data_IF_639543553601
#
_entry.id   IF_639543553601
#
_cell.length_a   1.000
_cell.length_b   1.000
_cell.length_c   1.000
_cell.angle_alpha   90.00
_cell.angle_beta   90.00
_cell.angle_gamma   90.00
#
_symmetry.space_group_name_H-M   'P 1'
#
loop_
_entity.id
_entity.type
_entity.pdbx_description
1 polymer ?
#
# COMPACT_ATOMS: atom_id res chain seq x y z
N UNK A 1 -17.00 25.67 7.12
CA UNK A 1 -16.44 24.27 7.47
C UNK A 1 -15.25 24.01 6.82
N UNK A 2 -13.92 23.65 7.10
CA UNK A 2 -12.95 23.54 6.51
C UNK A 2 -13.62 22.05 6.20
N UNK A 3 -13.06 21.69 5.15
CA UNK A 3 -13.28 20.61 4.13
C UNK A 3 -12.29 19.18 4.47
N UNK A 4 -12.28 17.91 4.00
CA UNK A 4 -11.44 17.06 3.82
C UNK A 4 -10.07 17.70 3.13
N UNK A 5 -9.70 18.89 3.20
CA UNK A 5 -8.03 19.21 3.31
C UNK A 5 -6.82 18.53 3.82
N UNK A 6 -6.19 17.93 2.09
CA UNK A 6 -4.98 17.23 2.98
C UNK A 6 -3.92 18.17 3.44
N UNK A 7 -3.43 17.79 4.68
CA UNK A 7 -2.14 18.36 5.21
C UNK A 7 -0.89 18.39 5.07
N UNK A 8 -0.81 17.05 4.34
CA UNK A 8 0.63 16.30 4.11
C UNK A 8 0.27 15.26 2.98
N UNK A 9 1.21 14.71 2.09
CA UNK A 9 1.33 13.78 1.25
C UNK A 9 2.70 13.21 1.50
N UNK A 10 2.96 11.54 1.34
CA UNK A 10 3.91 11.60 0.98
C UNK A 10 4.04 9.77 0.50
N UNK A 11 4.78 9.45 -0.11
CA UNK A 11 5.07 7.78 -0.86
C UNK A 11 5.79 7.07 -0.58
N UNK A 12 5.30 5.82 -0.33
CA UNK A 12 6.12 4.63 0.34
C UNK A 12 6.18 4.12 -0.72
N UNK A 13 7.72 3.57 -0.96
CA UNK A 13 7.76 3.00 -2.30
C UNK A 13 7.71 1.36 -1.82
N UNK A 14 6.58 0.48 -2.37
CA UNK A 14 6.34 -0.81 -1.92
C UNK A 14 7.97 -1.81 -1.92
N UNK A 15 8.72 -1.70 -2.76
CA UNK A 15 10.17 -2.00 -2.73
C UNK A 15 11.09 -1.99 -1.24
N UNK A 16 10.59 -0.94 -0.97
CA UNK A 16 11.78 -0.59 0.66
C UNK A 16 10.65 -1.60 2.00
N UNK A 17 9.67 -1.60 1.71
CA UNK A 17 8.49 -2.04 2.53
C UNK A 17 8.26 -3.48 2.96
N UNK A 18 8.70 -4.28 1.44
CA UNK A 18 8.57 -5.67 0.78
C UNK A 18 9.60 -6.11 1.33
N UNK A 19 10.09 -7.77 1.30
CA UNK A 19 10.86 -8.59 1.06
C UNK A 19 11.02 -8.84 -0.44
N UNK A 20 12.26 -9.21 -0.95
CA UNK A 20 12.82 -9.74 -1.90
C UNK A 20 13.30 -10.67 -1.92
N UNK A 21 13.45 -11.63 -0.78
CA UNK A 21 14.02 -12.98 -0.56
C UNK A 21 13.05 -13.95 -1.05
N UNK A 22 13.34 -15.47 -1.03
CA UNK A 22 12.81 -16.43 -1.53
C UNK A 22 11.65 -17.40 -1.39
N UNK A 23 10.60 -16.18 -0.75
CA UNK A 23 9.20 -16.02 -0.28
C UNK A 23 8.90 -15.01 0.54
N UNK A 24 9.31 -14.01 -0.73
CA UNK A 24 9.34 -12.60 0.27
C UNK A 24 7.56 -12.17 0.54
N UNK A 25 7.66 -11.75 1.79
CA UNK A 25 6.19 -11.23 2.50
C UNK A 25 5.57 -10.00 1.50
N UNK A 26 3.95 -9.56 1.78
CA UNK A 26 3.65 -8.83 1.19
C UNK A 26 4.29 -7.32 1.45
N UNK A 27 3.91 -5.98 1.34
CA UNK A 27 4.72 -4.96 1.75
C UNK A 27 3.94 -4.54 3.19
N UNK A 28 4.81 -4.40 3.84
CA UNK A 28 4.30 -4.35 5.29
C UNK A 28 5.21 -3.09 5.76
N UNK A 29 4.53 -2.12 6.55
CA UNK A 29 5.21 -1.20 7.30
C UNK A 29 4.70 -0.92 9.06
N UNK A 30 5.74 -0.67 9.80
CA UNK A 30 5.29 -0.26 11.21
C UNK A 30 5.08 -1.50 12.14
N UNK A 31 4.70 -1.08 13.25
CA UNK A 31 4.32 0.22 13.91
C UNK A 31 5.69 0.76 13.82
N UNK A 32 5.45 2.11 13.18
CA UNK A 32 6.28 3.54 13.65
C UNK A 32 5.53 4.30 14.02
N UNK A 33 6.08 5.64 14.16
CA UNK A 33 5.98 6.90 14.36
C UNK A 33 6.56 7.46 13.51
N UNK A 34 5.33 8.45 13.05
CA UNK A 34 5.49 9.36 11.89
C UNK A 34 5.54 10.54 12.62
N UNK A 35 6.24 11.88 12.64
CA UNK A 35 6.39 12.54 13.06
C UNK A 35 6.05 13.92 12.72
N UNK A 36 5.10 14.70 13.01
CA UNK A 36 4.65 16.34 12.04
C UNK A 36 5.01 17.18 12.98
N UNK A 37 5.47 18.24 12.16
CA UNK A 37 6.39 19.61 11.84
C UNK A 37 5.13 20.41 11.24
N UNK A 38 5.54 21.31 11.67
CA UNK A 38 4.75 23.04 11.13
C UNK A 38 4.87 24.11 11.56
N UNK A 39 4.94 25.07 11.11
CA UNK A 39 5.12 26.70 11.66
C UNK A 39 5.25 26.75 13.27
N UNK A 40 6.25 27.05 13.27
CA UNK A 40 5.99 28.38 14.60
C UNK A 40 4.75 28.67 15.44
N UNK A 41 3.85 28.57 16.58
CA UNK A 41 2.80 29.42 16.98
C UNK A 41 2.96 30.60 16.45
N UNK A 42 2.12 31.22 15.78
CA UNK A 42 2.04 32.69 15.58
C UNK A 42 1.30 33.49 16.77
N UNK A 43 2.24 34.24 17.16
CA UNK A 43 2.29 34.95 18.57
C UNK A 43 1.47 36.65 17.49
N UNK A 44 1.63 37.04 16.32
CA UNK A 44 1.76 38.12 16.02
C UNK A 44 0.09 38.43 15.17
N UNK A 45 -0.72 39.24 14.86
CA UNK A 45 -1.15 39.74 14.56
C UNK A 45 -1.57 39.37 13.08
N UNK A 46 -0.94 39.61 12.55
CA UNK A 46 -0.77 39.18 10.80
C UNK A 46 -0.22 36.98 11.17
N UNK A 47 -0.80 36.34 10.00
CA UNK A 47 -0.67 35.21 10.06
C UNK A 47 0.95 35.19 8.93
N UNK A 48 1.78 35.34 9.17
CA UNK A 48 3.35 35.33 8.73
C UNK A 48 3.64 34.15 8.42
N UNK A 49 3.41 32.95 8.77
CA UNK A 49 3.42 31.61 8.73
C UNK A 49 2.08 30.87 7.54
N UNK A 50 1.32 31.69 7.29
CA UNK A 50 0.45 31.27 6.34
C UNK A 50 0.51 30.24 5.37
N UNK A 51 1.69 30.38 4.58
CA UNK A 51 1.78 29.02 3.25
C UNK A 51 2.44 27.88 3.99
N UNK A 52 3.06 27.46 5.29
CA UNK A 52 3.48 27.10 6.20
C UNK A 52 2.51 25.94 6.95
N UNK A 53 1.37 27.20 7.28
CA UNK A 53 -0.19 26.72 7.28
C UNK A 53 -0.81 26.04 6.76
N UNK A 54 -0.32 26.30 5.45
CA UNK A 54 -1.37 25.75 4.20
C UNK A 54 -0.38 24.58 3.49
N UNK A 55 0.51 24.54 4.11
CA UNK A 55 1.28 22.93 3.83
C UNK A 55 2.43 23.44 2.50
N UNK A 56 2.68 24.63 2.41
CA UNK A 56 3.46 25.49 1.44
C UNK A 56 4.84 25.38 2.12
N UNK A 57 5.54 24.73 2.61
CA UNK A 57 6.98 24.89 3.29
C UNK A 57 7.20 23.46 4.21
N UNK A 58 8.48 23.52 4.46
CA UNK A 58 8.66 22.59 5.69
C UNK A 58 8.70 22.86 7.30
N UNK A 59 8.00 22.82 7.86
CA UNK A 59 7.76 22.89 9.13
C UNK A 59 9.00 22.22 9.76
N UNK A 60 9.05 23.14 10.94
CA UNK A 60 10.33 23.61 11.94
C UNK A 60 9.74 23.09 13.28
N UNK A 61 8.53 23.11 13.83
CA UNK A 61 8.29 22.66 15.02
C UNK A 61 7.75 21.69 15.21
N UNK A 62 7.49 20.86 16.43
CA UNK A 62 6.95 19.68 16.33
C UNK A 62 5.94 20.04 16.84
N UNK A 63 4.77 19.04 16.26
CA UNK A 63 3.22 19.35 16.64
C UNK A 63 2.56 17.97 16.80
N UNK A 64 3.36 16.79 16.86
CA UNK A 64 2.68 15.32 17.15
C UNK A 64 3.59 14.66 16.35
N UNK A 65 2.84 13.47 16.91
CA UNK A 65 2.85 12.34 16.08
C UNK A 65 1.88 11.59 16.16
N UNK A 66 1.81 10.43 15.10
CA UNK A 66 0.91 9.35 14.99
C UNK A 66 1.46 7.99 14.28
N UNK A 67 0.99 6.76 15.15
CA UNK A 67 1.63 5.69 15.21
C UNK A 67 0.95 5.07 14.03
N UNK A 68 1.76 4.70 13.38
CA UNK A 68 1.22 4.02 12.08
C UNK A 68 1.74 2.51 11.91
N UNK A 69 0.75 1.60 10.68
CA UNK A 69 1.41 0.57 10.39
C UNK A 69 0.67 0.03 9.32
N UNK A 70 1.28 -0.44 8.33
CA UNK A 70 0.81 -1.13 6.98
C UNK A 70 0.81 -2.35 6.47
N UNK A 71 -0.48 -3.52 6.56
CA UNK A 71 -0.39 -4.67 6.13
C UNK A 71 -0.77 -4.94 5.06
N UNK A 72 -0.85 -6.04 4.37
CA UNK A 72 -1.30 -6.30 2.67
C UNK A 72 -1.83 -7.86 3.10
N UNK A 73 -3.32 -7.91 3.14
CA UNK A 73 -3.61 -9.05 3.17
C UNK A 73 -4.37 -9.65 1.17
N UNK A 74 -4.12 -10.97 1.23
CA UNK A 74 -4.42 -10.94 -0.46
C UNK A 74 -5.48 -12.45 -0.31
N UNK A 75 -6.54 -12.12 -0.85
CA UNK A 75 -7.78 -13.00 -1.19
C UNK A 75 -8.07 -13.53 -2.42
N UNK A 76 -7.70 -14.71 -2.67
CA UNK A 76 -8.27 -15.25 -3.91
C UNK A 76 -9.71 -15.65 -3.78
N UNK A 77 -9.96 -15.22 -5.02
CA UNK A 77 -11.32 -15.68 -5.45
C UNK A 77 -11.20 -17.30 -6.36
N UNK A 78 -12.40 -18.15 -5.94
CA UNK A 78 -11.90 -19.61 -6.77
C UNK A 78 -12.08 -19.77 -8.07
N UNK A 79 -12.51 -18.48 -8.83
CA UNK A 79 -12.95 -18.57 -9.96
C UNK A 79 -12.10 -18.66 -11.16
N UNK A 80 -10.65 -18.61 -10.81
CA UNK A 80 -9.83 -18.68 -11.47
C UNK A 80 -8.52 -19.65 -11.59
N UNK A 81 -8.71 -20.61 -10.67
CA UNK A 81 -8.17 -21.84 -10.38
C UNK A 81 -8.88 -22.95 -11.08
N UNK A 82 -9.73 -23.07 -11.70
CA UNK A 82 -10.88 -24.41 -12.20
C UNK A 82 -10.39 -24.40 -14.18
N UNK A 83 -9.49 -22.94 -14.55
CA UNK A 83 -9.32 -22.76 -15.82
C UNK A 83 -8.10 -23.93 -16.09
N UNK A 84 -7.15 -24.14 -15.53
CA UNK A 84 -5.71 -25.02 -15.69
C UNK A 84 -6.04 -26.25 -15.27
N UNK A 85 -6.96 -26.65 -14.39
CA UNK A 85 -6.92 -27.96 -14.23
C UNK A 85 -8.00 -28.90 -15.08
N UNK A 86 -8.67 -28.15 -15.66
CA UNK A 86 -9.84 -29.02 -16.83
C UNK A 86 -9.24 -29.10 -18.61
N UNK A 87 -8.56 -28.52 -18.36
CA UNK A 87 -7.64 -28.58 -19.90
C UNK A 87 -6.59 -29.88 -19.79
N UNK A 88 -5.86 -30.43 -18.60
CA UNK A 88 -5.07 -31.29 -18.50
C UNK A 88 -5.57 -32.36 -18.80
N UNK A 89 -7.13 -32.75 -18.50
CA UNK A 89 -7.78 -33.64 -18.17
C UNK A 89 -8.40 -34.42 -19.61
N UNK A 90 -8.89 -33.38 -20.52
CA UNK A 90 -8.79 -33.67 -21.84
C UNK A 90 -7.88 -34.17 -22.53
N UNK A 91 -6.74 -34.00 -22.87
CA UNK A 91 -5.96 -34.53 -23.31
C UNK A 91 -5.62 -36.13 -23.01
N UNK A 92 -5.64 -36.29 -21.97
CA UNK A 92 -4.87 -37.69 -21.75
C UNK A 92 -6.11 -38.78 -21.88
N UNK A 93 -7.58 -38.23 -21.66
CA UNK A 93 -8.64 -38.60 -22.15
C UNK A 93 -8.31 -39.28 -23.54
N UNK A 94 -8.21 -38.22 -24.44
CA UNK A 94 -8.31 -38.25 -26.06
C UNK A 94 -7.13 -39.64 -26.31
N UNK A 95 -6.23 -39.88 -26.19
CA UNK A 95 -4.48 -40.70 -26.17
C UNK A 95 -5.29 -41.85 -25.72
N UNK A 96 -6.47 -42.49 -24.63
CA UNK A 96 -6.61 -43.46 -24.37
C UNK A 96 -7.71 -44.01 -25.21
N UNK A 97 -8.55 -43.22 -25.81
CA UNK A 97 -9.63 -43.42 -26.62
C UNK A 97 -8.83 -43.99 -28.19
N UNK A 98 -7.71 -43.22 -28.65
CA UNK A 98 -7.37 -43.74 -29.31
C UNK A 98 -6.23 -45.18 -30.11
N UNK A 99 -6.08 -45.81 -28.56
CA UNK A 99 -5.65 -46.94 -28.84
C UNK A 99 -6.58 -48.05 -28.83
N UNK A 100 -8.02 -48.07 -29.01
CA UNK A 100 -8.49 -49.00 -28.97
C UNK A 100 -9.62 -49.31 -30.23
N UNK A 101 -8.91 -48.78 -31.31
CA UNK A 101 -9.10 -49.19 -32.75
C UNK A 101 -8.32 -50.01 -33.35
N UNK A 102 -8.69 -51.57 -33.47
CA UNK A 102 -7.45 -52.53 -34.41
C UNK A 102 -7.52 -51.88 -35.13
#
# INVERSE_FOLDING_TARGET
GVGDVAIATHYIDLQQISDPGRNGFNPTFGPAWVNLYGSPQNSTLRDIHKELNEGTGQGTCYRGRVLMAITVEVFSSPSVTQRKLGDKTKGALKKLKLKKKV
#
